data_IF_302277294382
#
_entry.id   IF_302277294382
#
_cell.length_a   1.000
_cell.length_b   1.000
_cell.length_c   1.000
_cell.angle_alpha   90.00
_cell.angle_beta   90.00
_cell.angle_gamma   90.00
#
_symmetry.space_group_name_H-M   'P 1'
#
loop_
_entity.id
_entity.type
_entity.pdbx_description
1 polymer ?
#
# COMPACT_ATOMS: atom_id res chain seq x y z
N UNK A 1 5.83 -6.35 10.26
CA UNK A 1 4.49 -5.67 9.51
C UNK A 1 4.73 -5.89 8.16
N UNK A 2 6.04 -5.42 7.33
CA UNK A 2 6.20 -5.48 5.62
C UNK A 2 6.94 -6.71 5.36
N UNK A 3 7.22 -7.49 6.45
CA UNK A 3 8.07 -8.77 6.65
C UNK A 3 9.47 -8.80 5.42
N UNK A 4 9.77 -7.82 5.74
CA UNK A 4 11.42 -7.39 5.44
C UNK A 4 11.73 -6.92 3.81
N UNK A 5 9.94 -5.97 3.29
CA UNK A 5 9.95 -5.53 2.17
C UNK A 5 10.33 -4.06 2.29
N UNK A 6 10.05 -3.57 3.11
CA UNK A 6 10.14 -2.23 3.68
C UNK A 6 9.38 -1.39 3.05
N UNK A 7 8.34 -1.70 2.16
CA UNK A 7 6.81 -0.88 1.88
C UNK A 7 5.84 -2.16 2.15
N UNK A 8 4.93 -1.08 2.10
CA UNK A 8 3.37 -2.26 2.27
C UNK A 8 2.49 -1.53 0.99
N UNK A 9 1.92 -2.49 0.23
CA UNK A 9 0.84 -2.15 -0.92
C UNK A 9 -0.32 -2.09 -0.04
N UNK A 10 -1.71 -0.87 0.36
CA UNK A 10 -2.36 -0.78 0.13
C UNK A 10 -2.96 -0.13 -0.80
N UNK A 11 -4.18 -0.12 -0.73
CA UNK A 11 -5.23 0.18 -1.60
C UNK A 11 -5.74 1.74 -1.42
N UNK A 12 -5.84 2.51 -2.09
CA UNK A 12 -5.63 4.48 -2.34
C UNK A 12 -6.86 5.22 -2.82
N UNK A 13 -7.21 5.61 -1.63
CA UNK A 13 -8.78 6.43 -1.81
C UNK A 13 -8.28 7.11 -3.05
N UNK A 14 -7.77 8.04 -3.31
CA UNK A 14 -7.25 8.55 -4.75
C UNK A 14 -7.33 7.85 -5.55
N UNK A 15 -6.84 6.69 -6.08
CA UNK A 15 -6.74 5.76 -7.02
C UNK A 15 -8.46 4.75 -6.87
N UNK A 16 -8.96 4.82 -5.82
CA UNK A 16 -10.56 4.46 -6.19
C UNK A 16 -11.17 5.47 -6.78
N UNK A 17 -11.38 6.73 -6.04
CA UNK A 17 -12.02 7.92 -6.28
C UNK A 17 -10.79 8.85 -7.04
N UNK A 18 -10.77 8.71 -8.43
CA UNK A 18 -9.81 9.59 -8.97
C UNK A 18 -10.13 11.01 -9.44
N UNK A 19 -11.54 11.37 -9.67
CA UNK A 19 -12.11 12.75 -9.97
C UNK A 19 -13.19 12.93 -8.53
N UNK A 20 -12.88 13.79 -7.52
CA UNK A 20 -13.63 14.32 -6.34
C UNK A 20 -14.48 14.77 -6.61
N UNK A 21 -14.23 15.72 -7.74
CA UNK A 21 -15.98 16.19 -7.79
C UNK A 21 -16.74 15.62 -8.81
N UNK A 22 -16.67 14.67 -9.44
CA UNK A 22 -17.88 14.10 -9.36
C UNK A 22 -18.67 13.43 -8.28
N UNK A 23 -19.87 13.06 -8.75
CA UNK A 23 -20.69 12.24 -7.57
C UNK A 23 -21.25 11.02 -7.83
N UNK A 24 -21.11 10.33 -6.84
CA UNK A 24 -21.16 8.45 -7.04
C UNK A 24 -22.08 8.29 -8.02
N UNK A 25 -23.35 9.22 -8.60
CA UNK A 25 -23.94 9.28 -9.50
C UNK A 25 -23.54 9.28 -10.75
N UNK A 26 -22.56 10.07 -11.09
CA UNK A 26 -21.66 10.34 -12.25
C UNK A 26 -20.18 9.16 -12.07
N UNK A 27 -20.30 8.71 -11.16
CA UNK A 27 -19.32 7.85 -11.91
C UNK A 27 -17.98 8.04 -10.96
N UNK A 28 -17.91 8.92 -9.97
CA UNK A 28 -16.99 9.12 -9.13
C UNK A 28 -16.00 7.92 -8.45
N UNK A 29 -16.45 6.54 -7.88
CA UNK A 29 -16.38 5.14 -7.92
C UNK A 29 -15.62 4.31 -9.23
N UNK A 30 -14.27 4.11 -9.50
CA UNK A 30 -14.28 3.27 -10.55
C UNK A 30 -13.75 1.87 -10.18
N UNK A 31 -13.34 1.41 -9.08
CA UNK A 31 -12.54 0.18 -8.73
C UNK A 31 -13.79 -0.74 -9.13
N UNK A 32 -12.93 -1.93 -9.46
CA UNK A 32 -13.63 -3.18 -9.62
C UNK A 32 -14.88 -3.89 -8.98
N UNK A 33 -15.71 -4.02 -9.16
CA UNK A 33 -17.04 -3.97 -8.53
C UNK A 33 -17.66 -3.15 -7.99
N UNK A 34 -17.57 -1.67 -7.75
CA UNK A 34 -18.31 -0.41 -7.83
C UNK A 34 -18.42 0.39 -8.72
N UNK A 35 -17.98 0.27 -10.11
CA UNK A 35 -17.67 0.80 -11.46
C UNK A 35 -19.70 0.78 -11.78
N UNK A 36 -20.86 -0.08 -11.21
CA UNK A 36 -21.73 0.04 -11.64
C UNK A 36 -22.36 1.14 -10.24
N UNK A 37 -21.69 1.49 -9.80
CA UNK A 37 -22.95 2.34 -8.46
C UNK A 37 -23.92 2.99 -9.01
N UNK A 38 -22.90 3.49 -9.74
CA UNK A 38 -23.93 4.78 -10.62
C UNK A 38 -25.52 4.15 -11.53
N UNK A 39 -25.39 2.81 -11.70
CA UNK A 39 -26.24 1.99 -12.33
C UNK A 39 -27.27 2.07 -11.01
N UNK A 40 -28.79 2.35 -10.96
CA UNK A 40 -29.79 2.33 -10.09
C UNK A 40 -30.14 1.27 -10.01
N UNK A 41 -29.71 0.06 -11.03
CA UNK A 41 -30.23 -1.29 -11.23
C UNK A 41 -29.17 -2.76 -10.30
N UNK A 42 -27.97 -1.70 -9.84
CA UNK A 42 -27.09 -2.80 -9.19
C UNK A 42 -27.36 -2.72 -8.24
N UNK A 43 -26.84 -3.79 -7.24
CA UNK A 43 -26.78 -4.02 -5.97
C UNK A 43 -25.58 -3.28 -5.44
N UNK A 44 -24.82 -2.62 -5.77
CA UNK A 44 -23.67 -1.93 -5.72
C UNK A 44 -24.54 -0.39 -5.06
N UNK A 45 -25.12 0.56 -5.86
CA UNK A 45 -26.21 1.29 -6.13
C UNK A 45 -27.14 1.04 -5.18
N UNK A 46 -28.14 0.08 -4.65
CA UNK A 46 -28.61 -0.36 -3.69
C UNK A 46 -28.46 -0.14 -2.15
N UNK A 47 -26.73 -0.51 -2.47
CA UNK A 47 -26.30 -0.77 -0.76
C UNK A 47 -25.97 1.07 -0.44
N UNK A 48 -25.25 1.98 -1.56
CA UNK A 48 -24.94 2.58 -1.50
C UNK A 48 -26.41 4.24 -1.10
N UNK A 49 -27.54 3.38 -2.04
CA UNK A 49 -28.66 4.19 -1.97
C UNK A 49 -29.52 4.02 -0.06
N UNK A 50 -29.08 2.54 0.26
CA UNK A 50 -30.00 2.28 1.77
C UNK A 50 -28.94 3.64 2.63
N UNK A 51 -27.54 3.51 2.81
CA UNK A 51 -26.64 4.40 3.29
C UNK A 51 -27.19 5.91 3.18
N UNK A 52 -27.38 6.17 1.66
CA UNK A 52 -27.98 7.78 1.88
C UNK A 52 -29.40 8.10 2.52
N UNK A 53 -30.08 6.98 2.57
CA UNK A 53 -31.69 7.02 3.20
C UNK A 53 -31.17 7.12 4.87
N UNK A 54 -30.26 5.99 5.44
CA UNK A 54 -30.12 6.27 6.48
C UNK A 54 -29.19 7.08 7.58
N UNK A 55 -27.80 7.78 6.45
CA UNK A 55 -27.33 9.04 6.87
C UNK A 55 -27.78 10.42 6.15
N UNK A 56 -28.60 10.40 5.82
CA UNK A 56 -29.15 11.83 5.21
C UNK A 56 -28.20 12.70 4.61
N UNK A 57 -27.94 11.48 3.21
CA UNK A 57 -26.62 12.31 2.59
C UNK A 57 -27.28 12.12 0.70
N UNK A 58 -26.77 12.43 0.01
CA UNK A 58 -27.18 12.45 -1.66
C UNK A 58 -26.27 12.41 -2.69
N UNK A 59 -26.26 10.85 -3.33
CA UNK A 59 -25.54 10.59 -4.45
C UNK A 59 -25.45 10.82 -5.43
N UNK A 60 -25.90 12.60 -5.48
CA UNK A 60 -25.38 13.48 -6.65
C UNK A 60 -24.71 14.46 -6.17
N UNK A 61 -24.47 14.45 -4.89
CA UNK A 61 -23.22 15.63 -3.99
C UNK A 61 -21.98 14.59 -4.49
N UNK A 62 -20.91 15.86 -5.24
CA UNK A 62 -19.62 15.82 -5.31
C UNK A 62 -19.02 14.94 -4.02
N UNK A 63 -18.08 14.08 -4.43
CA UNK A 63 -17.49 13.64 -3.39
C UNK A 63 -16.51 14.28 -2.57
N UNK A 64 -16.04 15.74 -3.12
CA UNK A 64 -14.96 16.31 -2.18
C UNK A 64 -16.12 16.92 -1.21
N UNK A 65 -17.20 17.36 -1.16
CA UNK A 65 -18.36 17.96 -0.52
C UNK A 65 -19.07 17.22 0.40
N UNK A 66 -18.68 15.81 0.53
CA UNK A 66 -19.38 15.13 1.60
C UNK A 66 -18.62 15.16 3.18
N UNK A 67 -19.48 15.53 3.40
CA UNK A 67 -19.08 15.72 5.02
C UNK A 67 -17.99 14.62 5.46
N UNK A 68 -16.96 14.75 6.76
CA UNK A 68 -16.11 13.87 7.06
C UNK A 68 -16.56 12.43 7.66
N UNK A 69 -17.90 12.83 8.44
CA UNK A 69 -18.84 11.30 8.74
C UNK A 69 -19.22 10.52 7.68
N UNK A 70 -19.54 11.10 6.41
CA UNK A 70 -20.33 10.16 5.81
C UNK A 70 -19.32 9.90 4.45
N UNK A 71 -18.27 10.58 4.31
CA UNK A 71 -16.99 10.32 4.05
C UNK A 71 -15.94 9.44 4.56
N UNK A 72 -15.83 9.08 6.03
CA UNK A 72 -15.26 8.35 6.50
C UNK A 72 -16.23 6.75 6.31
N UNK A 73 -17.72 6.94 6.42
CA UNK A 73 -18.54 5.74 6.32
C UNK A 73 -18.44 5.11 4.61
N UNK A 74 -18.52 5.78 4.06
CA UNK A 74 -18.28 5.64 2.09
C UNK A 74 -17.10 4.44 1.84
N UNK A 75 -15.93 5.29 2.77
CA UNK A 75 -14.24 4.99 2.38
C UNK A 75 -14.31 3.99 3.73
N UNK A 76 -14.67 3.74 4.82
CA UNK A 76 -14.16 2.98 6.12
C UNK A 76 -15.12 1.80 6.61
N UNK A 77 -16.34 2.37 6.61
CA UNK A 77 -17.82 1.25 6.46
C UNK A 77 -18.50 2.08 7.89
N UNK A 78 -19.44 1.52 8.33
CA UNK A 78 -20.61 1.76 9.34
C UNK A 78 -19.95 0.94 10.80
N UNK A 79 -18.69 0.64 11.12
CA UNK A 79 -18.27 -0.36 11.97
C UNK A 79 -19.43 -1.71 12.79
N UNK A 80 -19.95 -2.19 11.47
CA UNK A 80 -20.70 -3.20 12.23
C UNK A 80 -22.42 -2.94 11.82
N UNK A 81 -22.67 -1.42 12.21
CA UNK A 81 -24.14 -1.36 11.94
C UNK A 81 -24.99 -1.49 10.35
N UNK A 82 -25.39 -2.28 10.75
CA UNK A 82 -26.60 -2.53 9.67
C UNK A 82 -27.16 -1.51 9.42
N UNK A 83 -27.56 -2.03 8.05
CA UNK A 83 -28.29 -1.20 6.90
C UNK A 83 -29.40 -1.89 6.61
N UNK A 84 -30.74 -1.79 6.03
CA UNK A 84 -31.48 -2.27 5.37
C UNK A 84 -31.49 -2.02 3.78
N UNK A 85 -30.81 -3.14 3.19
CA UNK A 85 -30.95 -2.75 1.61
C UNK A 85 -31.74 -3.85 0.77
N UNK A 86 -32.66 -2.59 0.23
CA UNK A 86 -33.98 -3.06 -0.89
C UNK A 86 -33.27 -3.57 -2.18
N UNK A 87 -33.23 -4.37 -2.38
CA UNK A 87 -32.84 -4.71 -3.69
C UNK A 87 -33.61 -6.01 -4.80
N UNK A 88 -34.02 -5.70 -5.73
CA UNK A 88 -34.69 -6.34 -6.88
C UNK A 88 -34.06 -7.36 -7.90
N UNK A 89 -33.60 -8.10 -7.50
CA UNK A 89 -33.29 -9.32 -8.15
C UNK A 89 -33.49 -9.89 -8.90
N UNK A 90 -33.23 -10.88 -9.68
CA UNK A 90 -34.16 -11.73 -10.76
C UNK A 90 -34.94 -12.58 -10.12
N UNK A 91 -35.10 -13.17 -8.72
CA UNK A 91 -36.36 -13.43 -8.13
C UNK A 91 -37.02 -13.20 -7.22
N UNK A 92 -37.00 -12.04 -7.77
CA UNK A 92 -38.03 -11.09 -6.47
C UNK A 92 -37.22 -9.63 -6.07
N UNK A 93 -38.07 -8.87 -5.29
CA UNK A 93 -37.52 -8.16 -4.20
C UNK A 93 -37.26 -8.52 -3.12
N UNK A 94 -36.06 -8.60 -2.80
CA UNK A 94 -35.48 -8.77 -1.17
C UNK A 94 -35.18 -7.63 -0.12
N UNK A 95 -35.10 -7.87 0.86
CA UNK A 95 -34.43 -6.94 2.00
C UNK A 95 -33.41 -7.60 2.73
N UNK A 96 -32.09 -7.14 2.44
CA UNK A 96 -30.77 -7.33 3.09
C UNK A 96 -30.43 -6.46 4.39
N UNK A 97 -29.92 -6.96 5.41
CA UNK A 97 -29.53 -6.27 6.11
C UNK A 97 -28.02 -6.21 6.20
N UNK A 98 -27.09 -5.37 5.68
CA UNK A 98 -25.77 -5.49 5.45
C UNK A 98 -25.01 -4.18 6.24
N UNK A 99 -24.08 -4.88 7.31
CA UNK A 99 -22.80 -4.20 7.48
C UNK A 99 -22.10 -3.79 6.98
N UNK A 100 -22.17 -2.11 5.82
CA UNK A 100 -21.62 -2.10 4.74
C UNK A 100 -19.57 -1.68 5.54
N UNK A 101 -18.85 -2.48 5.16
CA UNK A 101 -17.61 -2.71 5.09
C UNK A 101 -16.85 -1.47 5.29
N UNK A 102 -17.43 -0.31 3.91
CA UNK A 102 -16.16 0.54 3.25
C UNK A 102 -15.95 0.12 2.19
N UNK A 103 -15.63 0.51 0.90
CA UNK A 103 -14.66 0.55 -0.08
C UNK A 103 -13.59 0.21 0.34
N UNK A 104 -12.46 0.64 0.41
CA UNK A 104 -11.19 0.09 0.75
C UNK A 104 -11.28 -1.30 1.37
N UNK A 105 -12.20 -1.62 2.59
CA UNK A 105 -12.15 -3.24 2.62
C UNK A 105 -12.70 -3.74 2.28
N UNK A 106 -13.82 -3.39 1.23
CA UNK A 106 -14.16 -4.48 0.10
C UNK A 106 -13.18 -4.88 -0.49
N UNK A 107 -12.89 -3.65 -1.09
CA UNK A 107 -12.13 -3.84 -2.23
C UNK A 107 -10.87 -4.79 -2.00
N UNK A 108 -10.05 -4.51 -0.85
CA UNK A 108 -9.28 -5.40 0.14
C UNK A 108 -9.88 -7.33 -0.16
N UNK A 109 -10.91 -7.36 0.86
CA UNK A 109 -11.71 -8.48 0.85
C UNK A 109 -11.29 -9.10 -0.94
N UNK A 110 -11.93 -8.59 -1.36
CA UNK A 110 -12.13 -9.18 -3.14
C UNK A 110 -10.67 -9.37 -3.61
N UNK A 111 -9.94 -8.68 -3.44
CA UNK A 111 -8.52 -9.47 -3.96
C UNK A 111 -7.85 -10.59 -3.04
N UNK A 112 -7.76 -9.69 -2.20
CA UNK A 112 -7.74 -11.63 -1.23
C UNK A 112 -8.74 -12.84 -1.81
N UNK A 113 -9.96 -12.74 -1.67
CA UNK A 113 -10.52 -14.01 -2.14
C UNK A 113 -10.49 -14.35 -3.60
N UNK A 114 -10.19 -13.58 -4.43
CA UNK A 114 -9.98 -13.43 -5.74
C UNK A 114 -8.77 -14.72 -6.42
N UNK A 115 -9.14 -15.88 -6.89
CA UNK A 115 -7.84 -16.80 -7.32
C UNK A 115 -7.52 -16.12 -8.82
N UNK A 116 -8.40 -15.61 -9.27
CA UNK A 116 -7.96 -14.98 -10.78
C UNK A 116 -7.08 -13.82 -11.04
N UNK A 117 -5.35 -14.39 -12.02
CA UNK A 117 -4.30 -13.56 -11.93
C UNK A 117 -4.52 -12.09 -12.51
N UNK A 118 -5.48 -12.12 -13.51
CA UNK A 118 -5.86 -11.02 -14.14
C UNK A 118 -6.35 -9.98 -13.49
N UNK A 119 -7.52 -10.23 -12.67
CA UNK A 119 -8.49 -9.90 -11.72
C UNK A 119 -7.79 -8.78 -10.56
N UNK A 120 -6.45 -10.10 -9.99
CA UNK A 120 -5.77 -9.06 -9.00
C UNK A 120 -4.46 -8.12 -9.68
N UNK A 121 -4.26 -8.33 -10.95
CA UNK A 121 -3.59 -7.36 -11.85
C UNK A 121 -4.71 -6.19 -11.68
N UNK A 122 -5.34 -5.84 -12.04
CA UNK A 122 -6.90 -4.98 -12.18
C UNK A 122 -6.54 -4.19 -10.80
N UNK A 123 -7.37 -5.08 -9.81
CA UNK A 123 -7.21 -4.82 -8.47
C UNK A 123 -5.81 -3.93 -7.71
N UNK A 124 -4.61 -4.18 -8.28
CA UNK A 124 -3.56 -3.58 -7.92
C UNK A 124 -3.23 -2.40 -8.58
N UNK A 125 -3.75 -2.35 -9.91
CA UNK A 125 -3.93 -0.72 -10.29
C UNK A 125 -4.71 0.32 -9.33
N UNK A 126 -5.27 0.19 -8.19
CA UNK A 126 -5.73 0.72 -7.38
C UNK A 126 -5.02 1.28 -5.94
N UNK A 127 -3.80 -0.04 -6.35
CA UNK A 127 -2.80 0.33 -4.62
C UNK A 127 -1.84 1.27 -4.84
N UNK A 128 -1.10 2.02 -3.90
CA UNK A 128 0.13 2.39 -3.72
C UNK A 128 1.16 2.12 -3.07
N UNK A 129 2.44 1.90 -3.29
CA UNK A 129 3.40 1.46 -2.57
C UNK A 129 3.50 2.75 -1.03
N UNK A 130 3.46 2.51 0.10
CA UNK A 130 3.64 3.39 1.33
C UNK A 130 4.83 2.49 1.96
N UNK A 131 5.56 3.70 2.30
CA UNK A 131 6.96 2.94 3.21
C UNK A 131 6.35 2.10 4.22
N UNK A 132 6.89 1.13 4.87
CA UNK A 132 6.52 0.66 6.11
C UNK A 132 6.60 1.36 7.71
N UNK A 133 5.57 1.40 8.14
CA UNK A 133 5.01 2.30 8.93
C UNK A 133 6.58 2.16 10.23
N UNK A 134 6.61 0.85 10.47
CA UNK A 134 7.74 -0.07 11.32
C UNK A 134 8.84 0.17 11.45
N UNK A 135 9.35 0.02 10.03
CA UNK A 135 10.60 0.08 9.44
C UNK A 135 11.12 1.46 8.92
N UNK A 136 10.09 2.24 8.11
CA UNK A 136 10.27 3.53 7.74
C UNK A 136 11.18 3.01 6.10
N UNK A 137 10.73 2.24 6.03
CA UNK A 137 11.93 1.31 4.42
C UNK A 137 12.91 0.84 4.75
N UNK A 138 13.24 0.97 5.89
CA UNK A 138 14.96 -0.01 6.39
C UNK A 138 15.04 -1.61 6.39
N UNK A 139 14.01 -2.01 6.03
CA UNK A 139 13.43 -3.47 6.16
C UNK A 139 14.10 -4.74 7.65
N UNK A 140 14.86 -4.09 7.83
CA UNK A 140 15.13 -4.38 9.51
C UNK A 140 14.32 -4.14 11.07
N UNK A 141 14.68 -4.74 11.59
CA UNK A 141 14.41 -4.44 13.15
C UNK A 141 14.98 -3.54 13.62
N UNK A 142 15.18 -2.55 14.62
CA UNK A 142 15.43 -1.26 15.21
C UNK A 142 17.08 -1.91 15.75
N UNK A 143 16.99 -3.30 16.75
CA UNK A 143 17.82 -4.17 17.35
C UNK A 143 19.32 -4.32 16.12
N UNK A 144 18.74 -4.65 14.68
CA UNK A 144 19.62 -5.06 13.97
C UNK A 144 20.54 -3.91 13.31
N UNK A 145 19.78 -2.30 12.94
CA UNK A 145 19.97 -1.07 13.05
C UNK A 145 21.04 -0.26 13.77
N UNK A 146 21.20 -1.19 15.03
CA UNK A 146 21.69 -0.62 16.19
C UNK A 146 23.23 -1.37 16.16
N UNK A 147 23.30 -2.23 15.40
CA UNK A 147 24.63 -2.52 14.80
C UNK A 147 25.54 -1.71 13.94
N UNK A 148 26.56 -1.31 14.46
CA UNK A 148 27.07 -0.13 13.31
C UNK A 148 29.06 -0.92 13.09
N UNK A 149 29.12 -0.47 12.18
CA UNK A 149 30.87 -0.48 11.91
C UNK A 149 31.49 0.61 11.55
N UNK A 150 32.14 1.19 12.08
CA UNK A 150 32.73 2.73 11.94
C UNK A 150 31.30 3.30 12.36
N UNK A 151 30.78 3.51 12.01
CA UNK A 151 29.67 5.40 11.85
C UNK A 151 28.60 4.84 11.64
N UNK A 152 28.45 3.27 10.81
CA UNK A 152 27.30 3.02 9.67
C UNK A 152 27.11 1.93 10.11
N UNK A 153 25.30 2.06 10.10
CA UNK A 153 24.83 0.77 10.10
C UNK A 153 24.60 -0.12 8.73
N UNK A 154 23.89 -1.04 8.71
CA UNK A 154 24.15 -1.77 7.37
C UNK A 154 23.00 -1.55 6.56
N UNK A 155 21.78 -1.12 6.92
CA UNK A 155 20.98 0.12 5.77
C UNK A 155 21.41 1.57 5.02
N UNK A 156 22.10 1.96 6.02
CA UNK A 156 23.14 2.97 5.71
C UNK A 156 24.64 2.59 4.48
N UNK A 157 25.02 1.46 4.43
CA UNK A 157 25.66 1.42 4.09
C UNK A 157 25.38 0.84 2.32
N UNK A 158 23.98 -0.01 2.89
CA UNK A 158 23.38 -0.41 1.19
C UNK A 158 22.83 0.61 0.37
N UNK A 159 22.31 1.78 1.16
CA UNK A 159 22.11 3.26 0.77
C UNK A 159 23.43 3.93 -0.19
N UNK A 160 24.62 3.75 0.35
CA UNK A 160 25.15 4.23 -0.42
C UNK A 160 25.54 3.69 -1.97
N UNK A 161 26.26 4.34 -2.95
CA UNK A 161 26.98 4.15 -4.16
C UNK A 161 27.77 3.00 -3.82
N UNK A 162 28.20 2.25 -4.61
CA UNK A 162 28.93 1.09 -5.16
C UNK A 162 30.39 2.26 -4.65
N UNK A 163 30.70 3.15 -5.39
CA UNK A 163 32.03 3.88 -5.70
C UNK A 163 32.30 4.56 -3.74
N UNK A 164 30.92 5.04 -3.41
CA UNK A 164 30.99 5.51 -1.92
C UNK A 164 31.39 4.27 -0.91
N UNK A 165 30.39 3.15 -1.09
CA UNK A 165 30.55 2.11 -0.10
C UNK A 165 31.98 1.88 -0.10
N UNK A 166 32.60 1.77 -1.34
CA UNK A 166 33.53 0.99 -1.71
C UNK A 166 35.28 2.11 -0.94
N UNK A 167 34.63 3.14 -1.30
CA UNK A 167 35.40 4.38 -0.56
C UNK A 167 35.67 4.14 1.13
N UNK A 168 34.26 4.31 1.61
CA UNK A 168 34.11 4.11 2.89
C UNK A 168 35.05 2.79 3.87
N UNK A 169 34.94 1.86 2.65
CA UNK A 169 34.92 0.49 3.50
C UNK A 169 36.73 0.70 3.38
N UNK A 170 37.58 1.36 2.62
CA UNK A 170 38.84 1.52 2.49
C UNK A 170 39.08 2.11 3.60
N UNK A 171 38.68 3.64 3.75
CA UNK A 171 38.55 4.29 4.94
C UNK A 171 38.48 4.12 6.33
N UNK A 172 38.03 3.12 6.36
CA UNK A 172 37.85 2.06 7.93
C UNK A 172 38.05 1.83 8.29
N UNK A 173 38.50 2.36 9.68
CA UNK A 173 39.54 2.63 10.95
C UNK A 173 39.10 1.30 11.83
N UNK A 174 39.03 0.10 11.91
CA UNK A 174 39.12 -1.13 12.73
C UNK A 174 40.07 -1.54 13.66
N UNK A 175 39.92 -1.53 14.75
CA UNK A 175 40.92 -2.51 15.91
C UNK A 175 41.69 -3.45 15.85
N UNK A 176 42.69 -4.17 16.44
CA UNK A 176 42.98 -5.24 15.79
C UNK A 176 42.45 -6.51 15.91
N UNK A 177 41.15 -6.35 16.89
CA UNK A 177 40.02 -7.92 17.03
C UNK A 177 39.58 -7.24 16.18
N UNK A 178 38.93 -6.68 15.09
CA UNK A 178 37.98 -6.18 14.38
C UNK A 178 38.54 -6.64 13.32
N UNK A 179 39.73 -6.18 12.38
CA UNK A 179 40.66 -6.71 11.82
C UNK A 179 40.81 -8.04 11.79
N UNK A 180 40.84 -8.97 12.95
CA UNK A 180 41.66 -10.20 12.86
C UNK A 180 40.21 -10.77 12.10
N UNK A 181 38.48 -10.30 12.89
CA UNK A 181 37.57 -11.14 12.44
C UNK A 181 37.33 -10.68 11.01
N UNK A 182 37.33 -9.82 10.80
CA UNK A 182 37.09 -9.21 9.77
C UNK A 182 37.54 -9.19 8.41
N UNK A 183 38.77 -9.39 8.34
CA UNK A 183 39.65 -9.56 7.49
C UNK A 183 39.48 -9.65 6.06
N UNK A 184 38.87 -11.34 6.24
CA UNK A 184 39.08 -12.20 4.77
C UNK A 184 37.69 -11.88 4.19
N UNK A 185 36.61 -11.38 5.18
CA UNK A 185 34.92 -11.03 4.78
C UNK A 185 35.17 -9.49 4.13
N UNK A 186 36.07 -8.56 4.56
CA UNK A 186 36.33 -7.39 3.98
C UNK A 186 36.98 -7.44 2.66
N UNK A 187 38.10 -8.08 2.64
CA UNK A 187 38.67 -8.60 1.22
C UNK A 187 37.39 -9.01 0.00
N UNK A 188 36.54 -10.12 0.70
CA UNK A 188 35.84 -10.66 -0.31
C UNK A 188 35.01 -9.24 -1.04
N UNK A 189 34.20 -8.56 0.25
CA UNK A 189 33.37 -7.49 -0.01
C UNK A 189 34.17 -6.43 -0.85
N UNK A 190 35.05 -5.98 -1.00
CA UNK A 190 35.79 -5.04 -1.46
C UNK A 190 36.31 -5.66 -3.35
N UNK A 191 36.39 -6.78 -2.85
CA UNK A 191 36.69 -7.37 -4.26
C UNK A 191 35.34 -7.29 -5.18
N UNK A 192 34.55 -8.01 -4.71
CA UNK A 192 33.11 -7.92 -5.19
C UNK A 192 32.74 -6.25 -5.58
N UNK A 193 32.77 -5.47 -4.92
CA UNK A 193 32.78 -4.06 -5.26
C UNK A 193 33.02 -3.47 -6.06
N UNK A 194 34.42 -4.07 -6.34
CA UNK A 194 35.81 -3.34 -7.54
C UNK A 194 35.06 -4.03 -8.41
N UNK A 195 34.68 -5.03 -8.69
CA UNK A 195 34.09 -5.77 -10.12
C UNK A 195 32.93 -4.83 -10.53
N UNK A 196 31.91 -4.51 -9.39
CA UNK A 196 30.59 -3.59 -9.95
C UNK A 196 31.20 -2.43 -10.66
N UNK A 197 33.03 -1.88 -10.05
CA UNK A 197 33.07 -0.35 -10.28
C UNK A 197 33.83 -0.93 -11.88
N UNK A 198 34.46 -2.04 -12.15
CA UNK A 198 35.83 -2.20 -13.28
C UNK A 198 34.50 -2.50 -14.44
N UNK A 199 33.11 -2.48 -14.45
CA UNK A 199 31.92 -2.71 -15.29
C UNK A 199 31.02 -1.85 -15.63
N UNK A 200 31.55 -0.07 -14.89
CA UNK A 200 30.88 0.36 -14.76
C UNK A 200 29.44 0.90 -13.96
N UNK A 201 29.22 0.15 -13.03
CA UNK A 201 27.62 -0.04 -12.13
C UNK A 201 28.45 0.64 -10.72
N UNK A 202 29.22 1.42 -11.02
CA UNK A 202 29.71 2.01 -9.32
C UNK A 202 28.62 3.14 -9.07
N UNK A 203 27.66 3.71 -9.66
CA UNK A 203 26.49 4.57 -9.20
C UNK A 203 25.22 3.81 -8.51
N UNK A 204 25.17 2.66 -8.64
CA UNK A 204 24.24 1.76 -7.93
C UNK A 204 24.37 1.78 -6.40
N UNK A 205 22.89 1.49 -5.79
CA UNK A 205 23.06 0.68 -4.59
C UNK A 205 22.78 -0.45 -4.19
N UNK A 206 23.31 -0.98 -3.27
CA UNK A 206 22.94 -2.38 -3.01
C UNK A 206 21.48 -2.12 -2.43
N UNK A 207 20.93 -1.32 -2.44
CA UNK A 207 19.27 -1.92 -1.41
C UNK A 207 18.29 -1.41 -2.51
N UNK A 208 18.52 -1.57 -3.71
CA UNK A 208 17.66 -2.00 -5.17
C UNK A 208 17.65 -3.21 -5.63
#
# INVERSE_FOLDING_TARGET
DCYGLGYKMEFDEDLIIPDKSLSINQGAIVVLGWQSANDGKSFSNAILQALALKYNFSLDTPFEDYPKEIHDILIYGTDGEKVAVRYKGQRGIGVYDIAFEGLIKNVERRYRETSAESTKAEYETFMRFTPCATCHGQRLKKESLAVTIGDKNIYEMTEMSVRDLRQYLDELQLTETQLKIGKEILKEIKGRLQFLVDVGLDYLSLSR
#
